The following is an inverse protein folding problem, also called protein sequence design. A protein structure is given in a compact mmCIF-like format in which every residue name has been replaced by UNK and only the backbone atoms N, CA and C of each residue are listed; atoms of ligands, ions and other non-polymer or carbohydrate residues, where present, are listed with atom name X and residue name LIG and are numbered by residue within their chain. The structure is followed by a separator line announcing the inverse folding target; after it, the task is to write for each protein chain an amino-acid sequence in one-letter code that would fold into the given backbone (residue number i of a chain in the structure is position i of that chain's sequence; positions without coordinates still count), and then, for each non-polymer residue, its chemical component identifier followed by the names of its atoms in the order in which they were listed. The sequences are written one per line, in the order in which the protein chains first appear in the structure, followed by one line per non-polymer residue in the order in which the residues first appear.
data_IF_435179644741
#
_entry.id   IF_435179644741
#
_cell.length_a   1.000
_cell.length_b   1.000
_cell.length_c   1.000
_cell.angle_alpha   90.00
_cell.angle_beta   90.00
_cell.angle_gamma   90.00
#
_symmetry.space_group_name_H-M   'P 1'
#
loop_
_entity.id
_entity.type
_entity.pdbx_description
1 polymer ?
#
# COMPACT_ATOMS: atom_id res chain seq x y z
N UNK A 1 -2.56 -0.77 -35.09
CA UNK A 1 -1.83 -1.28 -34.05
C UNK A 1 -1.85 -0.59 -32.77
N UNK A 2 -2.48 -0.76 -31.70
CA UNK A 2 -2.38 -0.30 -30.33
C UNK A 2 -1.38 -0.70 -29.62
N UNK A 3 0.40 -0.22 -29.26
CA UNK A 3 0.93 -1.42 -28.62
C UNK A 3 0.43 -1.22 -27.37
N UNK A 4 -0.08 -2.58 -26.77
CA UNK A 4 -0.13 -2.43 -25.63
C UNK A 4 0.60 -1.98 -24.00
N UNK A 5 0.40 -1.47 -22.98
CA UNK A 5 1.74 -0.10 -22.46
C UNK A 5 2.02 -1.87 -21.65
N UNK A 6 3.12 -1.70 -21.20
CA UNK A 6 3.34 -3.00 -21.00
C UNK A 6 3.28 -2.83 -19.35
N UNK A 7 2.16 -3.07 -18.49
CA UNK A 7 1.60 -2.92 -17.19
C UNK A 7 2.44 -4.01 -16.52
N UNK A 8 3.23 -3.42 -15.41
CA UNK A 8 4.38 -4.48 -14.46
C UNK A 8 3.09 -5.68 -13.97
N UNK A 9 3.77 -6.60 -13.86
CA UNK A 9 3.22 -7.69 -13.55
C UNK A 9 2.72 -7.73 -12.08
N UNK A 10 1.04 -7.69 -11.88
CA UNK A 10 1.07 -7.40 -10.24
C UNK A 10 0.57 -6.54 -9.93
N UNK A 11 0.79 -5.42 -10.46
CA UNK A 11 0.24 -3.66 -10.61
C UNK A 11 -0.99 -3.91 -11.53
N UNK A 12 -2.45 -3.96 -10.43
CA UNK A 12 -3.12 -3.99 -11.41
C UNK A 12 -4.22 -2.55 -11.42
N UNK A 13 -4.71 -2.00 -12.34
CA UNK A 13 -5.81 -0.43 -12.56
C UNK A 13 -6.72 -1.43 -11.60
N UNK A 14 -7.44 -0.53 -11.08
CA UNK A 14 -8.63 -0.41 -10.42
C UNK A 14 -9.73 0.56 -11.22
N UNK A 15 -10.49 -0.53 -12.08
CA UNK A 15 -11.24 0.44 -13.00
C UNK A 15 -12.57 1.38 -11.79
N UNK A 16 -13.17 2.18 -12.62
CA UNK A 16 -14.50 2.82 -11.75
C UNK A 16 -15.20 1.74 -11.07
N UNK A 17 -15.56 0.88 -11.14
CA UNK A 17 -16.23 -0.01 -10.18
C UNK A 17 -15.54 -0.72 -9.41
N UNK A 18 -14.12 -1.11 -9.25
CA UNK A 18 -13.75 -1.69 -8.15
C UNK A 18 -13.07 -0.27 -7.26
N UNK A 19 -13.27 0.98 -7.84
CA UNK A 19 -12.84 2.02 -7.03
C UNK A 19 -14.02 2.00 -6.18
N UNK A 20 -15.47 2.12 -7.12
CA UNK A 20 -16.70 2.26 -6.37
C UNK A 20 -16.83 0.86 -4.54
N UNK A 21 -16.05 -0.14 -5.20
CA UNK A 21 -16.19 -0.98 -4.14
C UNK A 21 -15.14 -0.82 -3.22
N UNK A 22 -13.51 -0.38 -3.45
CA UNK A 22 -12.78 0.01 -2.72
C UNK A 22 -13.08 0.86 -1.40
N UNK A 23 -13.52 2.18 -2.37
CA UNK A 23 -14.05 3.38 -0.98
C UNK A 23 -15.20 3.21 -0.33
N UNK A 24 -15.62 1.82 -0.80
CA UNK A 24 -16.60 1.60 0.21
C UNK A 24 -16.43 0.88 1.76
N UNK A 25 -15.44 -0.07 1.34
CA UNK A 25 -14.55 -0.72 2.33
C UNK A 25 -13.98 0.60 3.07
N UNK A 26 -12.75 1.52 2.26
CA UNK A 26 -12.17 2.46 3.03
C UNK A 26 -13.48 3.07 4.02
N UNK A 27 -14.37 3.50 3.43
CA UNK A 27 -15.18 4.27 4.12
C UNK A 27 -15.76 3.94 5.70
N UNK A 28 -16.03 2.31 5.55
CA UNK A 28 -16.37 1.84 6.91
C UNK A 28 -14.69 1.76 7.45
N UNK A 29 -14.22 1.57 7.36
CA UNK A 29 -12.75 1.28 7.88
C UNK A 29 -12.61 2.55 8.66
N UNK A 30 -12.48 3.80 8.07
CA UNK A 30 -12.43 4.86 8.51
C UNK A 30 -13.45 5.60 9.26
N UNK A 31 -14.44 5.40 9.24
CA UNK A 31 -15.92 5.29 10.57
C UNK A 31 -15.44 4.51 11.29
N UNK A 32 -15.16 3.36 11.53
CA UNK A 32 -14.82 2.70 12.80
C UNK A 32 -13.60 3.25 13.49
N UNK A 33 -12.72 3.36 12.92
CA UNK A 33 -11.27 3.96 13.44
C UNK A 33 -11.68 5.36 14.29
N UNK A 34 -12.63 6.10 13.57
CA UNK A 34 -12.99 7.37 14.16
C UNK A 34 -13.90 7.58 14.86
N UNK A 35 -14.69 6.16 15.45
CA UNK A 35 -15.93 6.29 16.30
C UNK A 35 -14.95 5.88 17.02
N UNK A 36 -13.75 5.00 17.58
CA UNK A 36 -13.09 5.24 19.34
C UNK A 36 -11.89 5.84 18.84
N UNK A 37 -12.26 6.95 18.23
CA UNK A 37 -10.92 8.26 18.76
C UNK A 37 -9.64 8.51 18.36
N UNK A 38 -9.28 7.16 17.24
CA UNK A 38 -8.10 7.37 16.26
C UNK A 38 -8.10 8.49 15.54
N UNK A 39 -6.95 9.03 14.97
CA UNK A 39 -6.72 10.24 14.32
C UNK A 39 -6.09 9.57 12.72
N UNK A 40 -6.25 10.17 11.72
CA UNK A 40 -5.44 10.28 10.56
C UNK A 40 -4.08 10.32 10.98
N UNK A 41 -2.98 9.23 10.07
CA UNK A 41 -1.63 9.72 9.88
C UNK A 41 -1.38 9.05 9.13
N UNK A 42 -1.09 10.48 7.47
CA UNK A 42 -0.17 9.55 6.61
C UNK A 42 1.61 9.84 6.40
N UNK A 43 1.80 8.84 6.32
CA UNK A 43 3.51 8.08 6.03
C UNK A 43 4.09 8.57 4.71
N UNK A 44 5.22 9.23 4.04
CA UNK A 44 5.91 8.49 2.53
C UNK A 44 5.62 7.16 2.44
N UNK A 45 5.74 7.20 1.35
CA UNK A 45 5.25 5.76 0.44
C UNK A 45 6.52 5.32 0.36
N UNK A 46 7.95 5.97 0.31
CA UNK A 46 8.99 5.69 -0.07
C UNK A 46 10.11 6.35 1.37
N UNK A 47 10.68 4.95 2.04
CA UNK A 47 11.13 5.34 3.58
C UNK A 47 12.77 4.93 3.09
N UNK A 48 13.22 5.48 3.85
CA UNK A 48 14.94 4.86 4.09
C UNK A 48 15.25 3.31 4.67
N UNK A 49 15.83 2.55 4.00
CA UNK A 49 16.16 0.86 4.15
C UNK A 49 16.31 0.87 5.41
N UNK A 50 17.07 1.51 6.13
CA UNK A 50 17.70 0.75 7.36
C UNK A 50 16.45 0.78 8.42
N UNK A 51 15.07 1.55 8.05
CA UNK A 51 14.03 1.28 8.67
C UNK A 51 13.17 0.14 8.57
N UNK A 52 13.54 -0.49 8.05
CA UNK A 52 13.06 -1.58 7.34
C UNK A 52 14.19 -2.76 8.14
N UNK A 53 15.44 -2.74 8.21
CA UNK A 53 16.42 -3.51 9.14
C UNK A 53 16.88 -3.07 10.19
N UNK A 54 16.09 -2.05 11.07
CA UNK A 54 15.86 -1.79 12.19
C UNK A 54 15.53 -3.16 13.38
N UNK A 55 16.01 -3.21 14.64
CA UNK A 55 15.93 -4.50 15.21
C UNK A 55 14.29 -4.31 15.79
N UNK A 56 13.72 -5.81 15.24
CA UNK A 56 12.28 -6.21 15.61
C UNK A 56 11.32 -5.20 14.66
N UNK A 57 11.80 -5.06 13.27
CA UNK A 57 10.92 -4.57 12.53
C UNK A 57 10.67 -5.50 11.14
N UNK A 58 11.76 -5.76 10.62
CA UNK A 58 11.09 -7.14 9.00
C UNK A 58 12.02 -8.46 9.76
N UNK A 59 11.26 -9.50 9.64
CA UNK A 59 11.95 -10.98 9.39
C UNK A 59 12.70 -10.08 8.24
N UNK A 60 14.04 -11.49 7.98
CA UNK A 60 14.87 -11.85 6.91
C UNK A 60 14.08 -11.88 5.89
N UNK A 61 13.04 -13.03 5.83
CA UNK A 61 12.21 -13.24 5.02
C UNK A 61 11.19 -12.42 4.22
N UNK A 62 10.82 -11.31 5.37
CA UNK A 62 10.12 -10.14 4.50
C UNK A 62 10.80 -9.25 4.13
N UNK A 63 11.77 -9.19 4.39
CA UNK A 63 13.50 -7.97 3.80
C UNK A 63 13.02 -8.32 2.69
N UNK A 64 13.01 -9.63 2.25
CA UNK A 64 13.10 -10.09 0.78
C UNK A 64 12.49 -9.93 -0.15
N UNK A 65 10.86 -9.16 -0.03
CA UNK A 65 9.80 -9.57 -0.68
C UNK A 65 9.70 -6.96 -0.70
N UNK A 66 10.77 -6.61 -0.09
CA UNK A 66 10.96 -4.92 -0.23
C UNK A 66 11.35 -4.80 -1.46
N UNK A 67 10.86 -3.72 -2.36
CA UNK A 67 11.59 -3.19 -3.72
C UNK A 67 12.17 -2.16 -3.08
N UNK A 68 13.49 -2.41 -3.43
CA UNK A 68 14.69 -1.56 -2.97
C UNK A 68 15.43 -1.03 -3.96
N UNK A 69 16.15 0.12 -4.23
CA UNK A 69 16.68 0.32 -5.44
C UNK A 69 18.02 1.54 -4.76
N UNK A 70 19.24 1.54 -5.95
CA UNK A 70 19.94 2.31 -5.20
C UNK A 70 20.21 3.67 -6.12
#
# INVERSE_FOLDING_TARGET
MVEESPRCRGMRDLLPADMARFRRVEEVFRTACLAWGYQEVRTPTIEHLHLFTAAGTLSPQMLGRVYSFL
#
